data_IF_097842267160
#
_entry.id   IF_097842267160
#
_cell.length_a   1.000
_cell.length_b   1.000
_cell.length_c   1.000
_cell.angle_alpha   90.00
_cell.angle_beta   90.00
_cell.angle_gamma   90.00
#
_symmetry.space_group_name_H-M   'P 1'
#
loop_
_entity.id
_entity.type
_entity.pdbx_description
1 polymer ?
#
# COMPACT_ATOMS: atom_id res chain seq x y z
N UNK A 1 76.32 1.10 -45.25
CA UNK A 1 75.15 0.61 -45.23
C UNK A 1 74.09 1.83 -44.24
N UNK A 2 73.46 2.34 -45.01
CA UNK A 2 72.48 3.62 -44.19
C UNK A 2 70.83 2.68 -43.91
N UNK A 3 70.49 2.29 -43.28
CA UNK A 3 69.31 1.74 -42.80
C UNK A 3 68.01 2.76 -42.50
N UNK A 4 67.28 2.84 -43.56
CA UNK A 4 66.06 3.44 -43.84
C UNK A 4 64.88 3.03 -42.85
N UNK A 5 64.92 3.92 -41.76
CA UNK A 5 63.73 3.61 -40.97
C UNK A 5 62.55 4.84 -41.20
N UNK A 6 61.20 3.75 -41.95
CA UNK A 6 60.38 5.02 -42.03
C UNK A 6 59.69 4.86 -41.18
N UNK A 7 58.94 6.09 -40.91
CA UNK A 7 58.22 6.78 -39.72
C UNK A 7 56.83 5.83 -39.58
N UNK A 8 56.84 5.34 -38.53
CA UNK A 8 55.25 4.74 -37.62
C UNK A 8 54.46 5.97 -38.01
N UNK A 9 53.34 6.39 -38.64
CA UNK A 9 52.33 7.15 -38.91
C UNK A 9 51.11 6.44 -37.43
N UNK A 10 51.26 6.77 -36.59
CA UNK A 10 49.89 6.71 -36.04
C UNK A 10 48.96 8.15 -36.37
N UNK A 11 47.98 6.98 -36.76
CA UNK A 11 46.33 7.97 -37.53
C UNK A 11 45.59 8.05 -36.28
N UNK A 12 45.51 9.73 -35.70
CA UNK A 12 44.54 9.66 -34.63
C UNK A 12 43.16 9.48 -35.32
N UNK A 13 42.75 8.55 -34.57
CA UNK A 13 41.06 8.75 -35.42
C UNK A 13 40.10 9.66 -34.30
N UNK A 14 39.63 10.56 -35.25
CA UNK A 14 38.84 11.86 -34.65
C UNK A 14 37.86 11.10 -34.12
N UNK A 15 37.49 11.24 -32.90
CA UNK A 15 35.87 10.91 -32.17
C UNK A 15 35.38 11.67 -32.48
N UNK A 16 34.29 11.18 -33.63
CA UNK A 16 33.22 12.36 -33.64
C UNK A 16 32.11 12.36 -32.37
N UNK A 17 32.31 13.35 -32.17
CA UNK A 17 31.47 13.67 -30.43
C UNK A 17 29.97 14.24 -30.91
N UNK A 18 29.27 13.55 -29.98
CA UNK A 18 27.12 13.85 -29.84
C UNK A 18 27.48 15.18 -30.06
N UNK A 19 26.36 15.03 -31.40
CA UNK A 19 25.75 16.56 -31.52
C UNK A 19 24.95 16.86 -30.53
N UNK A 20 25.12 18.28 -30.85
CA UNK A 20 23.98 18.94 -29.23
C UNK A 20 22.39 18.85 -30.11
N UNK A 21 22.62 18.36 -31.47
CA UNK A 21 21.19 18.25 -31.86
C UNK A 21 20.53 17.12 -31.25
N UNK A 22 21.53 15.90 -30.83
CA UNK A 22 21.15 14.54 -30.05
C UNK A 22 20.79 14.61 -29.04
N UNK A 23 21.34 16.03 -28.19
CA UNK A 23 21.62 15.72 -26.74
C UNK A 23 20.23 16.71 -26.55
N UNK A 24 19.73 17.53 -27.60
CA UNK A 24 17.93 18.26 -27.53
C UNK A 24 17.32 17.15 -27.94
N UNK A 25 17.08 15.67 -28.68
CA UNK A 25 16.44 15.01 -28.80
C UNK A 25 16.09 13.97 -27.58
N UNK A 26 17.15 13.78 -27.10
CA UNK A 26 17.08 13.19 -25.70
C UNK A 26 16.38 14.23 -24.38
N UNK A 27 16.59 15.34 -24.30
CA UNK A 27 15.87 15.57 -23.29
C UNK A 27 14.15 15.86 -23.87
N UNK A 28 13.99 16.18 -25.15
CA UNK A 28 13.04 16.00 -25.34
C UNK A 28 11.95 14.97 -25.09
N UNK A 29 12.73 13.68 -25.43
CA UNK A 29 12.07 12.50 -25.18
C UNK A 29 11.97 11.91 -23.59
N UNK A 30 13.19 12.35 -23.07
CA UNK A 30 12.95 12.05 -21.50
C UNK A 30 11.95 12.58 -20.89
N UNK A 31 12.21 14.43 -21.15
CA UNK A 31 10.27 15.25 -20.63
C UNK A 31 9.78 14.62 -21.01
N UNK A 32 8.93 14.44 -22.44
CA UNK A 32 7.91 13.46 -22.66
C UNK A 32 7.52 11.98 -21.63
N UNK A 33 8.47 11.55 -21.27
CA UNK A 33 8.67 10.35 -20.96
C UNK A 33 8.44 10.45 -19.47
N UNK A 34 9.08 11.22 -18.34
CA UNK A 34 8.81 12.05 -17.17
C UNK A 34 6.87 13.01 -16.64
N UNK A 35 6.83 13.29 -18.08
CA UNK A 35 5.57 13.79 -17.80
C UNK A 35 3.78 12.64 -17.92
N UNK A 36 4.62 11.64 -18.90
CA UNK A 36 3.98 10.46 -18.98
C UNK A 36 3.89 9.18 -17.50
N UNK A 37 5.51 9.19 -17.17
CA UNK A 37 4.92 8.50 -15.59
C UNK A 37 4.68 9.52 -14.50
N UNK A 38 4.71 10.85 -14.26
CA UNK A 38 4.16 11.20 -13.12
C UNK A 38 2.50 11.39 -13.08
N UNK A 39 1.82 11.41 -14.17
CA UNK A 39 0.02 11.08 -14.52
C UNK A 39 -0.10 9.99 -13.93
N UNK A 40 0.58 8.92 -13.92
CA UNK A 40 0.00 7.25 -13.82
C UNK A 40 0.13 6.59 -12.53
N UNK A 41 0.92 7.38 -11.06
CA UNK A 41 1.53 6.92 -10.07
C UNK A 41 0.42 7.07 -9.04
N UNK A 42 -0.25 8.12 -8.53
CA UNK A 42 -0.97 8.46 -7.55
C UNK A 42 -2.02 7.73 -7.39
N UNK A 43 -2.93 6.95 -8.83
CA UNK A 43 -3.76 6.18 -8.54
C UNK A 43 -3.81 4.60 -8.40
N UNK A 44 -2.96 4.02 -8.65
CA UNK A 44 -2.21 2.60 -8.07
C UNK A 44 -1.65 2.88 -6.95
N UNK A 45 -0.93 3.83 -6.53
CA UNK A 45 -0.95 3.06 -4.67
C UNK A 45 -1.83 3.55 -3.74
N UNK A 46 -2.92 4.29 -4.43
CA UNK A 46 -4.27 4.53 -3.31
C UNK A 46 -5.22 2.78 -3.70
N UNK A 47 -5.04 2.23 -4.81
CA UNK A 47 -6.08 1.07 -4.90
C UNK A 47 -5.21 -0.15 -4.43
N UNK A 48 -3.74 0.05 -4.09
CA UNK A 48 -2.93 -1.15 -3.57
C UNK A 48 -2.94 -1.01 -1.78
N UNK A 49 -3.29 0.04 -1.40
CA UNK A 49 -3.46 0.45 0.07
C UNK A 49 -5.06 -0.13 0.46
N UNK A 50 -5.93 0.40 -0.61
CA UNK A 50 -7.11 0.25 -0.09
C UNK A 50 -7.72 -1.75 -0.08
N UNK A 51 -6.21 -2.53 -1.49
CA UNK A 51 -6.51 -3.99 -1.29
C UNK A 51 -6.01 -4.39 -0.09
N UNK A 52 -4.97 -3.57 0.29
CA UNK A 52 -3.99 -4.18 1.89
C UNK A 52 -5.17 -4.07 2.87
N UNK A 53 -6.14 -3.00 2.79
CA UNK A 53 -6.90 -2.86 3.57
C UNK A 53 -8.24 -3.62 4.09
N UNK A 54 -8.35 -4.14 2.64
CA UNK A 54 -9.67 -5.11 2.56
C UNK A 54 -9.22 -6.47 2.97
N UNK A 55 -7.60 -6.97 2.89
CA UNK A 55 -7.33 -8.10 3.17
C UNK A 55 -7.20 -8.21 4.54
N UNK A 56 -6.61 -7.31 5.49
CA UNK A 56 -6.54 -7.17 6.74
C UNK A 56 -7.95 -6.96 6.92
N UNK A 57 -9.18 -6.57 6.64
CA UNK A 57 -10.55 -7.01 7.55
C UNK A 57 -10.61 -8.21 7.26
N UNK A 58 -10.48 -9.09 6.09
CA UNK A 58 -10.50 -10.24 5.74
C UNK A 58 -10.07 -11.28 7.18
N UNK A 59 -8.92 -10.95 7.35
CA UNK A 59 -7.37 -11.51 8.71
C UNK A 59 -8.23 -11.12 9.91
N UNK A 60 -9.00 -9.89 10.12
CA UNK A 60 -9.24 -9.87 11.65
C UNK A 60 -10.65 -10.20 11.59
N UNK A 61 -11.56 -10.46 10.42
CA UNK A 61 -12.36 -10.83 10.54
C UNK A 61 -12.72 -12.65 10.91
N UNK A 62 -11.63 -13.01 10.74
CA UNK A 62 -11.11 -14.59 10.90
C UNK A 62 -10.65 -14.43 11.98
N UNK A 63 -9.84 -14.00 12.48
CA UNK A 63 -9.45 -13.62 13.98
C UNK A 63 -10.59 -14.03 14.72
N UNK A 64 -11.49 -12.81 14.60
CA UNK A 64 -12.37 -12.71 15.40
C UNK A 64 -13.65 -13.53 15.34
N UNK A 65 -13.88 -14.44 14.34
CA UNK A 65 -14.57 -15.61 14.43
C UNK A 65 -14.21 -16.81 15.07
N UNK A 66 -12.68 -16.73 15.40
CA UNK A 66 -12.02 -18.23 15.93
C UNK A 66 -11.79 -17.68 17.40
N UNK A 67 -11.75 -16.67 17.85
CA UNK A 67 -11.95 -15.86 19.62
C UNK A 67 -13.11 -16.03 19.94
N UNK A 68 -14.00 -15.51 18.94
CA UNK A 68 -15.82 -15.93 19.79
C UNK A 68 -16.53 -17.38 19.65
N UNK A 69 -15.74 -18.09 19.23
CA UNK A 69 -16.18 -19.38 19.09
C UNK A 69 -17.81 -20.08 18.77
N UNK A 70 -18.62 -18.83 19.59
CA UNK A 70 -19.92 -19.34 19.70
C UNK A 70 -20.90 -18.29 18.88
N UNK A 71 -20.36 -16.75 18.28
CA UNK A 71 -20.77 -15.88 17.63
C UNK A 71 -21.27 -14.48 18.90
N UNK A 72 -20.14 -14.56 19.57
CA UNK A 72 -20.40 -13.73 21.18
C UNK A 72 -19.30 -12.90 20.99
N UNK A 73 -19.24 -11.47 20.35
CA UNK A 73 -18.40 -10.43 20.29
C UNK A 73 -17.88 -9.85 21.35
N UNK A 74 -18.82 -9.65 22.90
CA UNK A 74 -18.64 -9.14 23.77
C UNK A 74 -17.28 -8.94 24.15
N UNK A 75 -16.05 -7.33 24.08
CA UNK A 75 -15.17 -7.37 24.98
C UNK A 75 -14.01 -7.50 23.62
N UNK A 76 -14.24 -7.84 22.50
CA UNK A 76 -13.43 -8.28 21.51
C UNK A 76 -12.93 -6.61 21.12
N UNK A 77 -11.71 -6.56 20.92
CA UNK A 77 -10.76 -5.99 20.51
C UNK A 77 -9.55 -6.48 19.70
N UNK A 78 -8.61 -5.68 18.94
CA UNK A 78 -7.71 -5.80 18.50
C UNK A 78 -6.47 -6.64 19.01
N UNK A 79 -6.29 -5.74 19.94
CA UNK A 79 -5.39 -5.99 21.32
C UNK A 79 -5.48 -7.50 21.76
N UNK A 80 -6.41 -7.65 22.28
CA UNK A 80 -7.31 -8.99 22.87
C UNK A 80 -7.02 -9.95 21.81
N UNK A 81 -7.75 -9.86 20.53
CA UNK A 81 -6.89 -10.66 19.21
C UNK A 81 -5.69 -11.29 19.46
N UNK A 82 -4.31 -10.31 19.43
CA UNK A 82 -3.21 -10.38 19.64
C UNK A 82 -2.83 -11.15 20.71
N UNK A 83 -3.19 -10.49 21.73
CA UNK A 83 -2.67 -11.44 23.09
C UNK A 83 -3.29 -12.70 23.16
N UNK A 84 -4.57 -13.27 22.85
CA UNK A 84 -4.78 -14.05 22.53
C UNK A 84 -4.30 -15.07 21.26
N UNK A 85 -3.35 -14.76 20.71
CA UNK A 85 -2.74 -15.45 19.26
C UNK A 85 -3.58 -15.73 18.23
N UNK A 86 -4.73 -15.10 18.12
CA UNK A 86 -6.12 -15.52 17.25
C UNK A 86 -5.50 -14.34 15.98
N UNK A 87 -5.17 -13.34 16.05
CA UNK A 87 -4.03 -12.59 15.09
C UNK A 87 -2.58 -12.35 15.24
N UNK A 88 -2.30 -12.92 14.05
CA UNK A 88 -0.58 -12.01 13.69
C UNK A 88 -0.82 -11.00 12.83
N UNK A 89 0.18 -10.34 13.47
CA UNK A 89 0.21 -8.52 12.97
C UNK A 89 1.00 -8.55 11.71
N UNK A 90 1.39 -8.55 10.40
CA UNK A 90 2.03 -8.53 9.58
C UNK A 90 3.72 -8.01 10.03
N UNK A 91 4.72 -8.75 9.54
CA UNK A 91 5.65 -7.77 9.98
C UNK A 91 6.44 -6.69 9.08
N UNK A 92 7.37 -6.04 9.45
CA UNK A 92 8.19 -5.12 8.96
C UNK A 92 9.07 -5.86 8.18
N UNK A 93 9.87 -4.99 7.59
CA UNK A 93 11.72 -5.54 6.66
C UNK A 93 12.32 -6.03 7.67
N UNK A 94 12.50 -5.62 9.12
CA UNK A 94 13.50 -5.74 9.53
C UNK A 94 12.77 -7.38 10.73
N UNK A 95 11.21 -7.92 10.01
CA UNK A 95 11.39 -8.92 10.64
C UNK A 95 10.69 -8.88 12.45
N UNK A 96 9.64 -7.33 12.64
CA UNK A 96 9.13 -7.05 14.05
C UNK A 96 7.86 -7.08 13.46
N UNK A 97 7.17 -7.35 14.42
CA UNK A 97 5.16 -7.42 14.00
C UNK A 97 5.29 -5.53 14.30
N UNK A 98 4.12 -5.34 13.05
CA UNK A 98 3.26 -4.34 12.94
C UNK A 98 2.75 -3.66 14.30
N UNK A 99 2.50 -2.53 14.80
CA UNK A 99 1.65 -1.96 16.08
C UNK A 99 0.34 -1.57 15.01
N UNK A 100 -1.07 -1.61 15.94
CA UNK A 100 -2.53 -1.87 15.65
C UNK A 100 -2.51 -0.32 14.46
N UNK A 101 -1.19 0.83 14.67
CA UNK A 101 -1.69 1.90 13.78
C UNK A 101 -0.40 1.51 12.35
N UNK A 102 0.20 0.58 12.18
CA UNK A 102 1.47 0.12 11.62
C UNK A 102 0.57 -0.72 10.56
N UNK A 103 -0.41 -1.77 11.15
CA UNK A 103 -1.26 -2.39 10.06
C UNK A 103 -2.03 -1.41 9.14
N UNK A 104 -2.51 -0.37 9.63
CA UNK A 104 -3.05 0.25 8.37
C UNK A 104 -2.27 0.68 7.24
N UNK A 105 -2.33 1.18 6.18
CA UNK A 105 -2.05 0.93 4.79
C UNK A 105 -1.83 2.97 4.74
N UNK A 106 -2.07 3.45 6.04
CA UNK A 106 -2.39 4.92 5.86
C UNK A 106 -2.20 6.00 7.35
N UNK A 107 -1.18 4.54 8.26
CA UNK A 107 -0.49 4.66 9.45
C UNK A 107 -1.52 5.34 10.52
N UNK A 108 -3.05 5.31 10.48
CA UNK A 108 -3.72 5.74 11.27
C UNK A 108 -4.13 4.43 11.89
N UNK A 109 -5.11 4.85 13.33
CA UNK A 109 -5.52 3.38 14.30
C UNK A 109 -6.48 2.05 13.05
N UNK A 110 -6.03 0.96 13.32
CA UNK A 110 -6.91 0.36 12.87
C UNK A 110 -7.98 -0.21 14.71
N UNK A 111 -9.15 0.30 14.68
CA UNK A 111 -10.21 -0.25 15.69
C UNK A 111 -10.83 -1.39 15.76
N UNK A 112 -10.81 -2.44 16.64
CA UNK A 112 -11.87 -3.40 16.58
C UNK A 112 -13.04 -2.88 17.99
N UNK A 113 -14.49 -2.86 17.83
CA UNK A 113 -14.94 -3.09 19.32
C UNK A 113 -16.63 -3.81 18.56
N UNK A 114 -17.15 -4.31 20.03
CA UNK A 114 -18.53 -5.13 19.82
C UNK A 114 -19.55 -3.75 20.19
N UNK A 115 -20.32 -3.31 19.37
CA UNK A 115 -20.79 -2.43 19.78
C UNK A 115 -22.56 -3.14 20.03
N UNK A 116 -22.54 -4.96 20.03
CA UNK A 116 -23.76 -5.42 20.62
C UNK A 116 -22.87 -7.13 20.85
N UNK A 117 -23.40 -7.67 21.74
CA UNK A 117 -23.17 -8.81 21.62
C UNK A 117 -22.54 -9.60 21.11
N UNK A 118 -23.61 -9.41 19.64
CA UNK A 118 -23.65 -10.62 18.57
C UNK A 118 -23.32 -9.56 17.21
N UNK A 119 -22.48 -8.64 17.46
CA UNK A 119 -21.50 -7.91 16.40
C UNK A 119 -20.36 -6.96 16.83
N UNK A 120 -20.22 -6.88 15.90
CA UNK A 120 -18.56 -6.37 15.85
C UNK A 120 -18.05 -5.04 14.62
N UNK A 121 -17.11 -4.16 15.04
CA UNK A 121 -16.54 -3.41 13.90
C UNK A 121 -15.60 -3.30 13.70
N UNK A 122 -15.05 -2.99 12.39
CA UNK A 122 -14.00 -2.41 12.41
C UNK A 122 -13.49 -0.93 11.48
N UNK A 123 -12.82 -0.94 11.98
CA UNK A 123 -12.76 0.74 11.71
C UNK A 123 -11.31 1.12 11.66
N UNK A 124 -10.93 1.32 10.23
CA UNK A 124 -10.05 2.01 9.61
C UNK A 124 -10.13 4.10 9.74
N UNK A 125 -9.01 4.32 10.45
CA UNK A 125 -8.91 6.20 10.38
C UNK A 125 -7.72 6.59 9.80
N UNK A 126 -7.19 7.50 9.77
CA UNK A 126 -6.40 8.18 9.09
C UNK A 126 -6.27 8.44 7.34
N UNK A 127 -7.55 7.61 6.65
CA UNK A 127 -7.60 7.36 5.04
C UNK A 127 -7.11 8.77 4.89
N UNK A 128 -6.00 8.62 3.85
CA UNK A 128 -5.06 9.73 2.98
C UNK A 128 -5.74 10.70 2.59
N UNK A 129 -7.24 9.88 1.12
CA UNK A 129 -7.66 10.69 0.58
C UNK A 129 -9.47 9.96 0.43
N UNK A 130 -10.20 10.84 0.03
CA UNK A 130 -11.76 10.76 0.31
C UNK A 130 -12.12 9.49 -0.55
N UNK A 131 -11.53 9.61 -1.52
CA UNK A 131 -11.41 8.80 -3.39
C UNK A 131 -10.72 7.29 -2.55
N UNK A 132 -10.00 6.87 -1.43
CA UNK A 132 -9.01 5.90 -1.29
C UNK A 132 -10.38 5.18 0.12
N UNK A 133 -10.94 6.44 0.67
CA UNK A 133 -12.40 5.87 1.78
C UNK A 133 -13.57 5.00 0.80
N UNK A 134 -14.10 6.07 -0.23
CA UNK A 134 -15.52 5.95 -1.15
C UNK A 134 -14.64 4.61 -2.09
N UNK A 135 -13.81 3.80 -1.82
CA UNK A 135 -13.17 2.33 -2.56
C UNK A 135 -12.99 1.68 -1.80
N UNK A 136 -12.68 1.54 -0.09
CA UNK A 136 -12.82 0.94 0.87
C UNK A 136 -13.77 0.72 1.31
N UNK A 137 -15.01 1.37 1.03
CA UNK A 137 -16.33 1.25 1.77
C UNK A 137 -17.59 0.52 0.26
N UNK A 138 -16.92 1.18 -0.71
CA UNK A 138 -17.70 0.22 -1.70
C UNK A 138 -16.85 -1.18 -1.59
N UNK A 139 -16.52 -1.79 -1.58
CA UNK A 139 -15.52 -3.22 -1.33
C UNK A 139 -15.90 -3.49 -0.23
N UNK A 140 -16.02 -3.25 1.09
CA UNK A 140 -16.55 -3.88 2.45
C UNK A 140 -17.57 -3.85 2.75
N UNK A 141 -18.62 -2.91 1.60
CA UNK A 141 -20.45 -3.48 2.30
C UNK A 141 -20.36 -4.60 1.36
N UNK A 142 -19.31 -5.70 0.82
CA UNK A 142 -20.28 -6.95 0.39
C UNK A 142 -19.86 -7.92 1.45
N UNK A 143 -18.42 -7.51 2.54
CA UNK A 143 -17.97 -8.22 3.69
C UNK A 143 -19.27 -7.93 4.51
N UNK A 144 -19.70 -6.89 4.94
CA UNK A 144 -20.80 -6.02 5.96
C UNK A 144 -21.09 -4.50 6.32
N UNK A 145 -22.25 -4.16 7.25
CA UNK A 145 -22.83 -2.98 6.88
C UNK A 145 -21.95 -1.87 7.10
N UNK A 146 -22.08 -0.95 6.28
CA UNK A 146 -21.34 0.21 6.71
C UNK A 146 -21.51 1.09 7.78
N UNK A 147 -21.00 1.31 8.66
CA UNK A 147 -22.08 2.25 9.38
C UNK A 147 -21.24 3.36 9.77
N UNK A 148 -19.97 3.79 9.52
CA UNK A 148 -19.74 5.36 8.72
C UNK A 148 -18.81 5.17 7.97
N UNK A 149 -19.25 6.07 7.00
CA UNK A 149 -18.06 6.56 6.14
C UNK A 149 -18.07 8.22 6.15
N UNK A 150 -16.62 8.49 6.20
CA UNK A 150 -16.22 9.89 6.53
C UNK A 150 -14.80 10.02 5.13
N UNK A 151 -14.76 11.18 4.96
CA UNK A 151 -13.15 11.10 3.65
C UNK A 151 -12.00 10.72 4.47
N UNK A 152 -11.74 10.21 5.98
CA UNK A 152 -10.63 10.37 6.72
C UNK A 152 -11.13 8.55 7.41
N UNK A 153 -12.05 8.19 7.27
CA UNK A 153 -12.68 7.27 8.45
C UNK A 153 -13.81 6.31 7.77
N UNK A 154 -13.19 4.75 7.13
CA UNK A 154 -14.59 3.98 7.05
C UNK A 154 -14.61 2.85 8.19
N UNK A 155 -16.00 2.24 9.05
CA UNK A 155 -16.29 1.58 9.84
C UNK A 155 -17.30 0.32 8.86
N UNK A 156 -16.72 -0.65 9.40
CA UNK A 156 -17.55 -1.95 8.84
C UNK A 156 -17.94 -2.52 10.16
N UNK A 157 -19.44 -2.75 9.84
CA UNK A 157 -20.11 -3.76 11.07
C UNK A 157 -20.37 -5.26 10.29
N UNK A 158 -20.33 -6.15 11.51
CA UNK A 158 -20.13 -7.78 10.93
C UNK A 158 -20.41 -8.38 12.40
N UNK A 159 -21.20 -9.41 11.72
CA UNK A 159 -21.74 -10.33 12.83
C UNK A 159 -23.09 -10.81 13.22
N UNK A 160 -23.55 -10.13 12.39
CA UNK A 160 -25.12 -9.75 12.55
C UNK A 160 -25.68 -11.40 12.00
N UNK A 161 -26.90 -12.11 13.16
CA UNK A 161 -27.33 -13.40 13.08
C UNK A 161 -28.54 -13.14 13.22
#
# INVERSE_FOLDING_TARGET
>A
MSTNRKPFLVATEKQKGFTIVELMIVVAVLGIMAMALAASTTDLFSSNKVNQAVEQTGKITAAVNNWSGRGLYTGVSLAELIDGGYYTPPKDNNGNFLSASEINPWSGPVMVSSPSPTSYTIQFSGIATPEAAIQLQDKLQHAGTITNSSPDSVTVLMGQN
#
